data_IF_148336875340
#
_entry.id   IF_148336875340
#
_cell.length_a   1.000
_cell.length_b   1.000
_cell.length_c   1.000
_cell.angle_alpha   90.00
_cell.angle_beta   90.00
_cell.angle_gamma   90.00
#
_symmetry.space_group_name_H-M   'P 1'
#
loop_
_entity.id
_entity.type
_entity.pdbx_description
1 polymer ?
#
# COMPACT_ATOMS: atom_id res chain seq x y z
N UNK A 1 3.67 15.00 -17.94
CA UNK A 1 3.94 15.35 -16.78
C UNK A 1 2.31 16.02 -16.30
N UNK A 2 1.46 17.19 -16.80
CA UNK A 2 0.28 18.05 -16.31
C UNK A 2 -0.44 16.58 -16.10
N UNK A 3 -0.67 16.20 -17.04
CA UNK A 3 -1.58 15.25 -17.60
C UNK A 3 -2.11 13.57 -16.63
N UNK A 4 -0.52 13.36 -16.59
CA UNK A 4 -0.19 12.15 -15.01
C UNK A 4 -0.75 12.89 -13.67
N UNK A 5 -0.13 14.28 -13.27
CA UNK A 5 -0.50 14.54 -11.81
C UNK A 5 -1.92 14.84 -12.18
N UNK A 6 -2.70 15.42 -12.50
CA UNK A 6 -4.58 15.49 -13.22
C UNK A 6 -5.07 14.18 -12.64
N UNK A 7 -4.48 12.86 -13.30
CA UNK A 7 -5.45 11.70 -13.44
C UNK A 7 -4.65 11.31 -12.13
N UNK A 8 -3.99 11.17 -11.49
CA UNK A 8 -3.47 10.25 -10.06
C UNK A 8 -4.04 11.52 -9.01
N UNK A 9 -4.68 12.99 -9.13
CA UNK A 9 -5.16 13.99 -8.69
C UNK A 9 -7.00 13.22 -8.63
N UNK A 10 -7.27 12.41 -9.91
CA UNK A 10 -8.64 12.19 -9.91
C UNK A 10 -8.47 11.07 -9.40
N UNK A 11 -7.93 10.27 -9.26
CA UNK A 11 -7.56 8.74 -8.82
C UNK A 11 -8.41 9.03 -7.10
N UNK A 12 -7.89 10.13 -6.53
CA UNK A 12 -7.55 10.46 -5.11
C UNK A 12 -8.86 10.92 -4.76
N UNK A 13 -9.70 11.92 -5.82
CA UNK A 13 -10.78 12.92 -5.63
C UNK A 13 -12.06 12.28 -6.01
N UNK A 14 -11.74 11.23 -7.29
CA UNK A 14 -13.38 10.67 -7.71
C UNK A 14 -12.47 9.48 -8.41
N UNK A 15 -12.22 8.65 -7.43
CA UNK A 15 -11.79 7.27 -8.09
C UNK A 15 -12.62 6.91 -9.39
N UNK A 16 -14.05 7.14 -9.38
CA UNK A 16 -14.79 6.28 -10.73
C UNK A 16 -14.80 6.81 -11.74
N UNK A 17 -14.17 8.04 -11.99
CA UNK A 17 -13.83 8.92 -13.17
C UNK A 17 -12.97 8.69 -13.85
N UNK A 18 -11.76 8.42 -12.80
CA UNK A 18 -10.18 8.16 -13.08
C UNK A 18 -10.51 6.65 -14.19
N UNK A 19 -11.07 5.82 -13.14
CA UNK A 19 -11.72 4.63 -13.63
C UNK A 19 -11.98 4.19 -15.15
N UNK A 20 -13.04 5.05 -15.82
CA UNK A 20 -13.71 4.77 -16.55
C UNK A 20 -13.01 5.79 -17.84
N UNK A 21 -12.20 6.60 -17.31
CA UNK A 21 -11.34 7.54 -17.92
C UNK A 21 -10.14 7.50 -18.63
N UNK A 22 -9.42 7.45 -17.49
CA UNK A 22 -7.94 6.79 -17.65
C UNK A 22 -7.81 5.00 -17.44
N UNK A 23 -8.30 4.27 -16.87
CA UNK A 23 -7.78 3.26 -16.91
C UNK A 23 -7.76 2.49 -18.33
N UNK A 24 -8.49 3.29 -19.25
CA UNK A 24 -9.09 2.18 -20.21
C UNK A 24 -7.90 2.82 -21.40
N UNK A 25 -7.41 3.82 -21.38
CA UNK A 25 -6.38 4.48 -22.38
C UNK A 25 -4.99 4.04 -22.82
N UNK A 26 -4.74 2.56 -21.63
CA UNK A 26 -3.20 1.72 -21.73
C UNK A 26 -2.56 3.19 -21.17
N UNK A 27 -2.59 3.89 -20.85
CA UNK A 27 -1.24 5.38 -20.90
C UNK A 27 -0.12 4.12 -19.93
N UNK A 28 0.91 4.08 -20.90
CA UNK A 28 1.98 3.45 -20.35
C UNK A 28 2.98 4.02 -19.60
N UNK A 29 3.25 5.49 -19.35
CA UNK A 29 3.61 6.49 -18.29
C UNK A 29 2.92 6.49 -17.04
N UNK A 30 1.40 6.20 -17.18
CA UNK A 30 1.01 6.69 -16.00
C UNK A 30 0.65 4.83 -14.93
N UNK A 31 0.84 4.39 -16.01
CA UNK A 31 0.82 2.36 -15.40
C UNK A 31 2.06 2.54 -14.76
N UNK A 32 3.67 2.79 -15.75
CA UNK A 32 5.25 3.13 -15.36
C UNK A 32 5.14 3.44 -14.38
N UNK A 33 4.95 5.32 -13.59
CA UNK A 33 4.99 5.81 -12.39
C UNK A 33 3.86 4.90 -11.16
N UNK A 34 2.85 4.54 -11.91
CA UNK A 34 2.02 3.63 -10.34
C UNK A 34 2.56 2.19 -10.33
N UNK A 35 3.16 1.56 -11.17
CA UNK A 35 4.01 0.57 -11.12
C UNK A 35 5.35 0.70 -9.65
N UNK A 36 6.06 1.79 -9.91
CA UNK A 36 7.33 2.08 -9.56
C UNK A 36 6.98 2.75 -8.03
N UNK A 37 6.18 3.50 -7.62
CA UNK A 37 5.92 3.44 -6.60
C UNK A 37 5.15 2.33 -5.94
N UNK A 38 4.16 1.68 -6.21
CA UNK A 38 3.99 0.43 -5.67
C UNK A 38 5.26 -0.16 -4.98
N UNK A 39 6.25 -0.31 -6.20
CA UNK A 39 6.96 -1.56 -6.24
C UNK A 39 8.05 -0.87 -4.67
N UNK A 40 8.70 0.27 -4.72
CA UNK A 40 8.89 1.25 -3.69
C UNK A 40 8.33 1.00 -2.38
N UNK A 41 7.19 1.41 -2.14
CA UNK A 41 6.09 1.33 -1.33
C UNK A 41 5.88 -0.11 -0.33
N UNK A 42 6.21 -0.90 -1.30
CA UNK A 42 6.04 -2.74 -0.98
C UNK A 42 7.37 -2.62 -0.83
N UNK A 43 8.60 -2.44 -1.08
CA UNK A 43 9.98 -2.18 -0.20
C UNK A 43 10.07 -2.21 0.81
N UNK A 44 10.17 -0.81 1.33
CA UNK A 44 9.56 -0.22 2.24
C UNK A 44 9.06 -1.00 3.44
N UNK A 45 7.46 -1.36 3.26
CA UNK A 45 6.85 -1.72 3.80
C UNK A 45 7.75 -3.35 4.32
N UNK A 46 8.19 -3.63 3.82
CA UNK A 46 9.15 -5.16 3.92
C UNK A 46 10.38 -5.29 4.73
N UNK A 47 10.62 -3.83 4.23
CA UNK A 47 12.13 -3.26 5.38
C UNK A 47 11.85 -2.82 6.76
N UNK A 48 10.51 -1.91 6.14
CA UNK A 48 9.93 -1.56 8.05
C UNK A 48 9.97 -2.80 9.21
N UNK A 49 9.41 -3.88 8.54
CA UNK A 49 9.06 -5.15 9.28
C UNK A 49 10.33 -6.19 9.65
N UNK A 50 11.23 -5.85 8.75
CA UNK A 50 12.84 -6.61 8.71
C UNK A 50 13.26 -6.31 10.17
N UNK A 51 13.27 -4.80 9.69
CA UNK A 51 13.95 -3.94 11.40
C UNK A 51 13.68 -4.38 12.48
N UNK A 52 11.80 -4.64 12.43
CA UNK A 52 11.59 -4.65 14.08
C UNK A 52 11.64 -6.28 14.23
N UNK A 53 11.65 -6.99 12.88
CA UNK A 53 12.53 -8.49 13.27
C UNK A 53 13.43 -8.45 13.65
N UNK A 54 14.24 -8.18 13.33
CA UNK A 54 15.87 -8.57 13.85
C UNK A 54 16.53 -7.46 15.18
N UNK A 55 15.20 -6.20 15.36
CA UNK A 55 15.15 -5.82 16.42
C UNK A 55 14.44 -7.55 17.97
N UNK A 56 13.86 -7.45 17.60
CA UNK A 56 13.10 -8.23 18.11
C UNK A 56 13.79 -9.97 18.13
N UNK A 57 14.77 -10.28 17.51
CA UNK A 57 16.15 -11.39 17.75
C UNK A 57 16.85 -10.51 18.24
N UNK A 58 17.06 -9.96 18.56
CA UNK A 58 18.23 -9.03 19.49
C UNK A 58 19.68 -9.05 18.39
N UNK A 59 19.64 -9.43 16.79
CA UNK A 59 20.57 -8.90 16.43
C UNK A 59 20.42 -7.68 15.36
N UNK A 60 20.07 -7.08 15.80
CA UNK A 60 20.00 -5.56 14.59
C UNK A 60 21.30 -5.04 14.69
N UNK A 61 22.48 -5.24 15.67
CA UNK A 61 23.28 -4.66 15.22
C UNK A 61 24.52 -5.55 14.66
N UNK A 62 24.37 -6.44 15.01
CA UNK A 62 25.14 -7.57 13.55
C UNK A 62 24.73 -7.14 12.20
N UNK A 63 23.23 -6.71 12.22
CA UNK A 63 23.01 -6.23 10.79
C UNK A 63 23.02 -4.47 10.45
N UNK A 64 23.82 -3.98 11.18
CA UNK A 64 24.24 -2.44 11.56
C UNK A 64 23.86 -1.73 9.59
N UNK A 65 24.26 -1.79 8.90
CA UNK A 65 24.06 -2.19 7.63
C UNK A 65 22.66 -1.56 7.14
N UNK A 66 21.70 -2.40 7.49
CA UNK A 66 20.53 -2.26 7.39
C UNK A 66 19.50 -0.85 7.78
N UNK A 67 19.98 -1.00 8.94
CA UNK A 67 19.88 0.11 9.66
C UNK A 67 20.39 1.54 9.40
N UNK A 68 21.17 2.05 8.40
CA UNK A 68 21.65 3.05 7.44
C UNK A 68 20.32 3.36 6.52
N UNK A 69 20.31 4.70 6.48
CA UNK A 69 19.19 5.35 5.71
C UNK A 69 19.54 4.74 4.07
N UNK A 70 21.00 4.82 4.08
CA UNK A 70 21.55 4.29 2.31
C UNK A 70 21.09 2.69 2.39
N UNK A 71 21.67 1.82 3.66
CA UNK A 71 21.03 0.17 3.25
C UNK A 71 19.99 0.23 3.31
N UNK A 72 18.92 0.84 3.90
CA UNK A 72 17.42 1.06 4.00
C UNK A 72 16.65 1.19 2.25
N UNK A 73 17.24 2.15 2.14
CA UNK A 73 16.97 2.72 0.69
C UNK A 73 16.74 1.35 -0.79
N UNK A 74 18.34 0.99 -0.71
CA UNK A 74 19.34 0.24 -1.30
C UNK A 74 18.40 -0.98 -1.22
N UNK A 75 18.23 -1.56 -0.67
CA UNK A 75 17.32 -2.66 0.09
C UNK A 75 15.87 -2.44 -0.21
N UNK A 76 15.43 -1.28 0.24
CA UNK A 76 13.82 -1.01 -0.16
C UNK A 76 13.29 -0.86 -1.86
N UNK A 77 14.67 -0.50 -2.50
CA UNK A 77 14.32 -0.20 -3.85
C UNK A 77 14.58 -1.84 -4.59
N UNK A 78 15.98 -2.33 -4.51
CA UNK A 78 15.88 -3.47 -4.89
C UNK A 78 15.07 -4.72 -4.63
N UNK A 79 14.90 -4.81 -3.77
CA UNK A 79 13.81 -5.62 -3.14
C UNK A 79 12.70 -5.76 -2.96
N UNK A 80 11.80 -4.50 -3.26
CA UNK A 80 11.02 -3.24 -3.61
C UNK A 80 10.36 -4.16 -5.18
N UNK A 81 11.56 -3.95 -6.22
CA UNK A 81 11.30 -3.87 -7.51
C UNK A 81 10.76 -5.26 -7.92
N UNK A 82 11.83 -6.13 -7.51
CA UNK A 82 11.55 -7.81 -7.52
C UNK A 82 10.45 -8.59 -6.82
N UNK A 83 9.72 -8.07 -5.32
CA UNK A 83 8.90 -8.31 -4.83
C UNK A 83 8.05 -7.61 -5.01
N UNK A 84 7.81 -6.06 -5.39
CA UNK A 84 6.58 -5.50 -5.82
C UNK A 84 6.20 -5.97 -6.88
N UNK A 85 7.21 -6.45 -8.13
CA UNK A 85 6.25 -7.10 -8.90
C UNK A 85 5.76 -8.11 -9.20
N UNK A 86 6.23 -9.32 -8.32
CA UNK A 86 5.80 -10.33 -7.93
C UNK A 86 4.27 -10.36 -7.07
N UNK A 87 4.68 -9.14 -5.85
CA UNK A 87 2.97 -9.01 -5.27
C UNK A 87 2.19 -8.25 -6.14
N UNK A 88 2.27 -7.70 -7.36
CA UNK A 88 1.23 -7.31 -8.70
C UNK A 88 0.84 -8.46 -8.98
N UNK A 89 1.70 -9.66 -9.35
CA UNK A 89 1.17 -10.46 -10.49
C UNK A 89 0.08 -11.22 -9.31
N UNK A 90 0.75 -11.69 -8.09
CA UNK A 90 -0.61 -12.35 -7.59
C UNK A 90 -1.54 -11.51 -6.70
N UNK A 91 -1.06 -10.30 -6.15
CA UNK A 91 -2.37 -9.80 -5.71
C UNK A 91 -3.40 -9.39 -7.13
N UNK A 92 -2.67 -9.16 -8.41
CA UNK A 92 -3.57 -9.02 -8.98
C UNK A 92 -4.45 -10.17 -9.74
N UNK A 93 -3.79 -11.22 -9.78
CA UNK A 93 -4.50 -12.87 -9.75
C UNK A 93 -5.80 -12.47 -8.85
N UNK A 94 -5.51 -12.63 -7.29
CA UNK A 94 -6.17 -12.54 -6.03
C UNK A 94 -7.98 -11.36 -6.51
N UNK A 95 -7.11 -10.36 -6.75
CA UNK A 95 -8.10 -9.37 -6.89
C UNK A 95 -9.19 -9.89 -8.75
N UNK A 96 -8.66 -10.89 -9.61
CA UNK A 96 -9.32 -11.11 -10.00
C UNK A 96 -10.16 -12.18 -9.76
N UNK A 97 -9.83 -12.84 -9.19
CA UNK A 97 -10.51 -14.15 -8.15
C UNK A 97 -11.94 -13.08 -7.71
N UNK A 98 -11.32 -12.17 -6.81
CA UNK A 98 -12.48 -11.44 -6.00
C UNK A 98 -13.61 -10.90 -7.04
N UNK A 99 -13.33 -10.38 -7.96
CA UNK A 99 -14.11 -9.93 -9.07
C UNK A 99 -15.04 -10.53 -9.77
N UNK A 100 -14.46 -11.89 -10.13
CA UNK A 100 -15.12 -13.14 -10.24
C UNK A 100 -16.10 -13.47 -9.28
N UNK A 101 -15.77 -13.72 -7.81
CA UNK A 101 -16.85 -13.69 -7.26
C UNK A 101 -17.88 -13.14 -6.73
N UNK A 102 -17.25 -11.80 -7.15
CA UNK A 102 -18.79 -10.83 -7.91
C UNK A 102 -19.38 -10.42 -8.49
N UNK A 103 -19.54 -11.89 -9.31
CA UNK A 103 -19.89 -11.59 -10.96
C UNK A 103 -19.49 -10.77 -11.45
N UNK A 104 -18.29 -9.75 -10.95
CA UNK A 104 -17.67 -9.12 -12.40
C UNK A 104 -17.11 -9.72 -14.17
N UNK A 105 -17.02 -8.55 -14.79
CA UNK A 105 -16.38 -9.19 -15.87
C UNK A 105 -15.28 -8.21 -16.03
N UNK A 106 -13.95 -8.57 -17.52
CA UNK A 106 -13.42 -8.35 -16.95
C UNK A 106 -11.97 -9.44 -17.20
N UNK A 107 -11.02 -9.34 -18.08
CA UNK A 107 -9.82 -10.10 -17.80
C UNK A 107 -8.97 -10.06 -16.82
N UNK A 108 -7.84 -10.93 -16.82
CA UNK A 108 -6.71 -10.55 -15.50
C UNK A 108 -5.97 -9.34 -15.34
N UNK A 109 -5.92 -8.88 -17.18
CA UNK A 109 -4.74 -7.90 -16.91
C UNK A 109 -5.58 -6.30 -16.70
N UNK A 110 -6.84 -6.40 -16.87
CA UNK A 110 -7.59 -5.44 -16.13
C UNK A 110 -7.91 -5.54 -14.48
N UNK A 111 -8.09 -6.48 -14.26
CA UNK A 111 -8.07 -6.98 -12.63
C UNK A 111 -6.33 -6.58 -11.62
N UNK A 112 -5.30 -6.43 -12.73
CA UNK A 112 -3.98 -6.25 -12.51
C UNK A 112 -3.99 -4.92 -12.44
N UNK A 113 -4.35 -3.91 -13.22
CA UNK A 113 -4.50 -2.55 -12.92
C UNK A 113 -5.47 -2.05 -11.95
N UNK A 114 -6.50 -2.54 -12.26
CA UNK A 114 -7.46 -2.50 -10.91
C UNK A 114 -6.75 -2.50 -9.47
N UNK A 115 -6.27 -3.33 -9.84
CA UNK A 115 -5.23 -3.87 -7.73
C UNK A 115 -4.11 -2.62 -7.71
N UNK A 116 -3.69 -2.42 -9.06
CA UNK A 116 -1.97 -1.82 -8.76
C UNK A 116 -2.47 -0.02 -8.48
N UNK A 117 -3.75 0.59 -9.16
CA UNK A 117 -4.09 1.78 -9.10
C UNK A 117 -5.09 1.69 -7.95
N UNK A 118 -5.47 0.68 -7.40
CA UNK A 118 -6.25 0.79 -6.16
C UNK A 118 -5.03 0.96 -4.73
N UNK A 119 -4.04 0.66 -4.88
CA UNK A 119 -3.44 0.54 -4.37
C UNK A 119 -2.10 1.65 -4.27
N UNK A 120 -2.63 2.33 -5.12
CA UNK A 120 -1.13 3.40 -5.47
C UNK A 120 -1.37 4.48 -4.20
N UNK A 121 -1.98 5.04 -4.26
CA UNK A 121 -2.22 5.99 -2.57
C UNK A 121 -1.59 5.45 -1.55
N UNK A 122 -1.66 4.53 -1.12
CA UNK A 122 -1.30 4.02 0.01
C UNK A 122 0.09 4.03 -0.40
N UNK A 123 0.63 2.97 -0.99
CA UNK A 123 2.25 2.89 -1.39
C UNK A 123 2.79 4.78 -1.72
N UNK A 124 1.89 5.31 -2.46
CA UNK A 124 2.65 6.94 -2.23
C UNK A 124 2.47 7.26 -1.17
N UNK A 125 1.47 7.37 0.26
CA UNK A 125 2.07 7.87 1.43
C UNK A 125 2.78 7.21 1.96
N UNK A 126 3.63 5.76 2.34
CA UNK A 126 4.05 5.66 2.70
C UNK A 126 5.49 5.80 2.10
N UNK A 127 5.72 5.73 1.10
CA UNK A 127 7.33 6.51 0.43
C UNK A 127 7.54 7.96 0.74
N UNK A 128 6.21 8.55 0.69
CA UNK A 128 6.29 9.93 0.80
C UNK A 128 7.02 10.50 2.62
N UNK A 129 5.95 9.36 3.64
CA UNK A 129 6.30 9.43 4.91
C UNK A 129 8.07 8.65 5.19
N UNK A 130 8.22 7.92 4.85
CA UNK A 130 9.70 7.48 4.59
C UNK A 130 11.00 8.28 3.89
N UNK A 131 10.69 9.06 2.83
CA UNK A 131 11.36 10.28 2.46
C UNK A 131 11.19 11.05 3.42
N UNK A 132 10.22 11.75 4.46
CA UNK A 132 10.13 12.57 5.31
C UNK A 132 11.06 11.89 6.35
N UNK A 133 10.90 10.64 6.78
CA UNK A 133 11.63 10.47 8.09
C UNK A 133 13.05 10.30 7.88
N UNK A 134 13.43 10.06 6.60
CA UNK A 134 15.24 9.95 6.04
C UNK A 134 15.60 11.34 6.52
N UNK A 135 14.61 12.71 6.06
CA UNK A 135 15.23 14.15 6.80
C UNK A 135 14.95 14.51 8.03
N UNK A 136 14.36 13.84 8.86
CA UNK A 136 14.14 14.17 10.27
C UNK A 136 15.11 12.95 11.08
N UNK A 137 15.08 11.68 10.69
CA UNK A 137 15.52 10.69 11.76
C UNK A 137 16.60 10.66 11.51
N UNK A 138 18.02 10.22 12.51
CA UNK A 138 19.75 9.97 12.11
C UNK A 138 19.59 8.64 11.68
N UNK A 139 18.41 7.74 11.75
CA UNK A 139 18.25 6.29 11.34
C UNK A 139 16.72 6.03 10.69
N UNK A 140 16.59 4.62 9.86
CA UNK A 140 15.71 4.41 9.76
C UNK A 140 14.65 3.63 11.08
N UNK A 141 15.48 3.42 12.16
CA UNK A 141 14.87 2.52 13.32
C UNK A 141 15.49 2.93 14.18
N UNK A 142 14.68 3.16 15.44
CA UNK A 142 15.77 3.14 17.13
C UNK A 142 14.49 2.38 17.88
N UNK A 143 15.10 1.57 18.27
CA UNK A 143 13.89 0.42 19.86
C UNK A 143 14.13 1.67 20.96
N UNK A 144 14.99 3.05 21.18
CA UNK A 144 14.85 3.24 22.22
C UNK A 144 14.26 5.02 21.54
N UNK A 145 13.93 4.95 20.89
CA UNK A 145 13.14 6.00 20.29
C UNK A 145 11.62 6.53 21.14
N UNK A 146 11.63 7.69 22.14
CA UNK A 146 10.19 8.04 22.56
C UNK A 146 9.21 8.62 21.44
N UNK A 147 7.92 7.79 21.38
CA UNK A 147 6.85 7.88 20.80
C UNK A 147 6.81 9.69 20.64
N UNK A 148 6.86 9.84 19.03
CA UNK A 148 7.07 11.47 18.73
C UNK A 148 5.56 12.14 17.73
N UNK A 149 5.67 13.25 17.99
CA UNK A 149 4.31 13.74 17.07
C UNK A 149 4.35 13.48 15.99
N UNK A 150 5.75 13.42 15.22
CA UNK A 150 5.97 12.94 13.84
C UNK A 150 5.01 11.15 13.71
N UNK A 151 5.48 10.52 14.81
CA UNK A 151 5.21 9.16 14.58
C UNK A 151 3.38 8.90 14.77
N UNK A 152 2.72 9.53 15.43
CA UNK A 152 1.71 9.77 15.77
C UNK A 152 1.05 10.38 14.24
N UNK A 153 1.29 11.01 13.41
CA UNK A 153 0.91 11.99 12.25
C UNK A 153 1.06 10.79 11.18
N UNK A 154 2.60 10.37 11.41
CA UNK A 154 2.74 9.08 10.01
C UNK A 154 1.42 8.01 10.00
N UNK A 155 1.65 7.61 11.70
CA UNK A 155 0.71 6.44 12.03
C UNK A 155 -0.90 6.93 11.26
N UNK A 156 -1.36 7.83 11.69
CA UNK A 156 -2.72 8.00 11.14
C UNK A 156 -2.84 8.37 9.72
N UNK A 157 -1.83 9.01 9.06
CA UNK A 157 -1.66 8.90 7.94
C UNK A 157 -1.60 7.94 6.93
N UNK A 158 -1.24 7.10 7.25
CA UNK A 158 -1.14 5.50 6.23
C UNK A 158 -2.26 4.58 6.99
N UNK A 159 -2.30 4.78 8.29
CA UNK A 159 -4.13 3.99 8.96
C UNK A 159 -5.00 4.78 7.45
N UNK A 160 -5.18 5.50 7.49
CA UNK A 160 -6.57 6.33 6.42
C UNK A 160 -6.16 5.97 5.37
N UNK A 161 -4.90 5.81 4.82
CA UNK A 161 -4.26 5.33 3.30
C UNK A 161 -5.06 4.39 2.99
N UNK A 162 -4.69 3.33 4.06
CA UNK A 162 -5.22 2.14 4.07
C UNK A 162 -6.85 1.61 3.35
N UNK A 163 -7.45 2.25 4.73
CA UNK A 163 -8.99 2.64 4.63
C UNK A 163 -9.46 3.01 3.37
N UNK A 164 -8.71 4.10 2.93
CA UNK A 164 -9.12 4.77 1.33
C UNK A 164 -8.77 3.97 0.52
N UNK A 165 -7.80 3.24 0.21
CA UNK A 165 -7.57 2.40 -0.75
C UNK A 165 -9.09 1.07 -0.82
N UNK A 166 -9.57 0.51 0.24
CA UNK A 166 -10.66 -0.11 0.15
C UNK A 166 -12.14 0.68 -0.98
N UNK A 167 -12.40 2.51 -0.45
CA UNK A 167 -12.46 2.97 -1.39
C UNK A 167 -12.41 2.84 -2.80
N UNK A 168 -11.33 3.40 -2.81
CA UNK A 168 -10.85 3.41 -4.36
C UNK A 168 -10.97 2.49 -5.15
N UNK A 169 -10.78 1.02 -4.75
CA UNK A 169 -10.87 -0.21 -5.24
C UNK A 169 -12.45 -0.40 -5.06
N UNK A 170 -13.39 -0.40 -4.37
CA UNK A 170 -14.72 -1.11 -4.24
C UNK A 170 -15.25 0.29 -5.93
N UNK A 171 -14.85 1.25 -5.63
CA UNK A 171 -15.02 2.49 -7.08
C UNK A 171 -14.40 1.81 -8.44
N UNK A 172 -13.23 1.48 -8.58
CA UNK A 172 -13.20 0.92 -9.62
C UNK A 172 -13.67 -0.05 -10.26
N UNK A 173 -14.02 -1.62 -9.35
CA UNK A 173 -14.97 -2.29 -9.82
C UNK A 173 -15.96 -1.79 -9.82
N UNK A 174 -16.68 -1.35 -9.25
CA UNK A 174 -17.91 -1.17 -9.90
C UNK A 174 -18.33 0.22 -11.04
N UNK A 175 -16.95 0.55 -11.01
CA UNK A 175 -17.08 1.12 -12.38
C UNK A 175 -16.87 1.05 -13.83
N UNK A 176 -16.40 -0.52 -14.14
CA UNK A 176 -15.63 -1.00 -14.76
C UNK A 176 -15.98 -2.46 -15.01
N UNK A 177 -16.12 -3.22 -13.89
CA UNK A 177 -16.43 -4.39 -14.35
C UNK A 177 -17.75 -5.30 -14.40
N UNK A 178 -19.29 -4.24 -13.97
CA UNK A 178 -20.52 -5.17 -14.17
C UNK A 178 -20.75 -5.58 -12.73
N UNK A 179 -19.61 -5.74 -11.76
CA UNK A 179 -20.06 -6.52 -10.85
C UNK A 179 -21.26 -6.75 -9.57
N UNK A 180 -21.67 -7.41 -9.71
CA UNK A 180 -23.05 -7.88 -8.04
C UNK A 180 -22.62 -6.61 -7.04
N UNK A 181 -23.70 -5.30 -6.99
CA UNK A 181 -23.14 -4.63 -6.05
C UNK A 181 -23.21 -5.42 -4.68
N UNK A 182 -23.79 -6.55 -4.21
CA UNK A 182 -24.03 -7.18 -2.80
C UNK A 182 -22.99 -7.80 -2.57
N UNK A 183 -22.35 -8.59 -4.03
CA UNK A 183 -21.43 -9.40 -3.53
C UNK A 183 -20.07 -8.29 -3.59
N UNK A 184 -20.11 -7.17 -4.45
CA UNK A 184 -18.62 -6.69 -4.29
C UNK A 184 -18.64 -5.73 -3.16
N UNK A 185 -19.66 -5.39 -2.21
CA UNK A 185 -19.52 -4.47 -1.09
C UNK A 185 -18.86 -5.94 -0.16
N UNK A 186 -19.54 -7.17 -0.20
CA UNK A 186 -18.56 -8.16 0.41
C UNK A 186 -16.81 -8.48 0.30
N UNK A 187 -17.11 -8.69 -0.70
CA UNK A 187 -15.21 -8.91 -1.30
C UNK A 187 -14.66 -7.85 -0.93
N UNK A 188 -14.60 -6.54 -1.42
CA UNK A 188 -14.19 -5.53 -1.66
C UNK A 188 -14.09 -4.43 -0.28
N UNK A 189 -15.03 -4.36 -0.11
CA UNK A 189 -15.45 -3.33 1.52
C UNK A 189 -15.12 -4.32 2.89
N UNK A 190 -16.25 -4.91 3.21
CA UNK A 190 -16.59 -5.91 3.75
C UNK A 190 -15.26 -6.71 4.78
N UNK A 191 -14.95 -7.75 3.54
CA UNK A 191 -13.85 -9.08 4.29
C UNK A 191 -12.61 -8.00 4.39
N UNK A 192 -11.72 -6.58 3.65
CA UNK A 192 -10.63 -5.87 4.00
C UNK A 192 -10.48 -5.24 5.38
N UNK A 193 -12.36 -4.27 4.98
CA UNK A 193 -12.15 -3.89 6.76
C UNK A 193 -11.92 -4.31 7.40
N UNK A 194 -13.17 -5.59 7.92
CA UNK A 194 -12.75 -6.73 8.82
C UNK A 194 -11.48 -7.11 8.74
N UNK A 195 -10.26 -7.23 7.93
CA UNK A 195 -9.13 -7.89 8.24
C UNK A 195 -7.98 -6.86 9.14
N UNK A 196 -8.26 -5.77 8.36
CA UNK A 196 -7.74 -4.58 9.61
C UNK A 196 -8.09 -4.05 10.29
N UNK A 197 -9.09 -4.22 10.97
CA UNK A 197 -9.91 -3.75 11.99
C UNK A 197 -9.24 -4.92 13.12
N UNK A 198 -9.54 -6.38 12.58
CA UNK A 198 -8.71 -7.09 13.51
C UNK A 198 -7.45 -6.98 14.22
N UNK A 199 -6.85 -6.59 12.65
CA UNK A 199 -5.40 -6.70 12.86
C UNK A 199 -4.80 -5.78 13.47
N UNK A 200 -5.35 -4.28 13.30
CA UNK A 200 -5.26 -3.46 13.91
C UNK A 200 -5.87 -3.32 15.62
N UNK A 201 -6.65 -4.17 15.72
CA UNK A 201 -7.12 -4.29 17.54
C UNK A 201 -6.09 -5.44 17.56
N UNK A 202 -5.82 -6.26 17.54
CA UNK A 202 -4.45 -7.51 17.75
C UNK A 202 -3.58 -6.29 18.44
N UNK A 203 -3.25 -5.91 17.12
CA UNK A 203 -1.98 -5.07 17.51
C UNK A 203 -2.22 -3.64 18.80
N UNK A 204 -3.11 -3.28 19.36
CA UNK A 204 -3.39 -2.44 19.72
C UNK A 204 -3.49 -3.19 21.29
N UNK A 205 -4.27 -4.21 21.23
CA UNK A 205 -4.22 -5.24 22.37
C UNK A 205 -3.27 -5.84 23.10
N UNK A 206 -1.94 -6.04 22.23
CA UNK A 206 -0.76 -6.36 22.42
C UNK A 206 0.11 -5.21 22.85
N UNK A 207 -0.09 -4.33 22.43
CA UNK A 207 0.62 -3.19 23.10
C UNK A 207 0.12 -2.45 24.43
N UNK A 208 -1.81 -2.61 24.66
CA UNK A 208 -1.78 -2.04 25.36
C UNK A 208 -1.47 -3.24 27.48
N UNK A 209 -1.02 -4.57 26.39
CA UNK A 209 -0.75 -5.75 27.67
C UNK A 209 0.17 -5.41 28.27
N UNK A 210 1.52 -4.86 27.11
CA UNK A 210 2.89 -4.59 27.85
C UNK A 210 2.72 -3.60 29.10
N UNK A 211 1.78 -2.50 29.21
CA UNK A 211 1.83 -1.82 30.00
C UNK A 211 0.96 -1.94 31.20
N UNK A 212 0.57 -3.10 31.53
CA UNK A 212 0.18 -3.78 32.89
C UNK A 212 1.11 -4.70 33.39
#
# INVERSE_FOLDING_TARGET
MKKQIDAFAQLLIDPKSFFKNDLETNDKNLFAIAMVVFCIGYGIDRMDRQLVKLDLRGTLDEFGFFNTWIGYWSISIIGGAIGGYILYLIGGWFYHVRVKWSKGKGDLDHSRRLYLFSNFYLYLSIALVSVCATLILSRPYDPYAEFSVFDGITGIVVILAIFYTIYISFSGVMSTTEAERTRAVIWFIVLPAFFYIVSFSALIALLAFEWF
#
